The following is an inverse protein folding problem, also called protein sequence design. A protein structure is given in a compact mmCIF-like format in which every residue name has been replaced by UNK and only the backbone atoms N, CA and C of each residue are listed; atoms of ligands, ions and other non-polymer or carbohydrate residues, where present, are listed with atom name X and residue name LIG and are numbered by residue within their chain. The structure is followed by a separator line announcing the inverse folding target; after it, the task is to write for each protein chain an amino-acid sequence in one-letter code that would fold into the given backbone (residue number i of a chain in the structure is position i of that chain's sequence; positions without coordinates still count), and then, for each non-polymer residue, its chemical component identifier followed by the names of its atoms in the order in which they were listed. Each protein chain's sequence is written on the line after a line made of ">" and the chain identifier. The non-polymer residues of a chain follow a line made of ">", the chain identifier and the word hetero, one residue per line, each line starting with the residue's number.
data_IF_700092388581
#
_entry.id   IF_700092388581
#
_cell.length_a   1.000
_cell.length_b   1.000
_cell.length_c   1.000
_cell.angle_alpha   90.00
_cell.angle_beta   90.00
_cell.angle_gamma   90.00
#
_symmetry.space_group_name_H-M   'P 1'
#
loop_
_entity.id
_entity.type
_entity.pdbx_description
1 polymer ?
#
# COMPACT_ATOMS: atom_id res chain seq x y z
N UNK A 1 -15.47 23.09 9.36
CA UNK A 1 -15.21 22.61 8.09
C UNK A 1 -16.28 21.28 8.35
N UNK A 2 -16.89 20.88 6.89
CA UNK A 2 -17.68 19.81 6.88
C UNK A 2 -16.89 18.67 6.62
N UNK A 3 -17.76 17.78 7.37
CA UNK A 3 -17.15 16.02 7.68
C UNK A 3 -17.25 15.80 6.14
N UNK A 4 -17.79 16.24 5.25
CA UNK A 4 -17.75 15.74 3.51
C UNK A 4 -15.94 16.38 3.04
N UNK A 5 -15.65 17.04 3.54
CA UNK A 5 -13.87 18.44 3.21
C UNK A 5 -13.28 17.65 3.54
N UNK A 6 -13.18 16.73 5.20
CA UNK A 6 -12.05 15.89 5.90
C UNK A 6 -11.64 14.78 4.49
N UNK A 7 -13.16 14.04 4.83
CA UNK A 7 -13.40 12.50 4.13
C UNK A 7 -12.97 12.33 3.03
N UNK A 8 -12.72 13.77 2.05
CA UNK A 8 -12.24 14.03 0.63
C UNK A 8 -10.56 14.30 0.94
N UNK A 9 -9.93 14.86 1.80
CA UNK A 9 -8.94 15.05 2.36
C UNK A 9 -7.83 13.70 2.22
N UNK A 10 -8.93 12.86 3.18
CA UNK A 10 -8.15 11.78 3.95
C UNK A 10 -8.54 10.38 2.80
N UNK A 11 -9.25 10.40 1.98
CA UNK A 11 -9.15 9.45 1.10
C UNK A 11 -7.65 10.02 -0.22
N UNK A 12 -7.60 11.24 -0.28
CA UNK A 12 -6.39 11.25 -1.21
C UNK A 12 -4.89 11.47 -0.70
N UNK A 13 -5.12 11.59 0.29
CA UNK A 13 -3.97 11.48 1.34
C UNK A 13 -3.74 10.23 1.67
N UNK A 14 -4.63 9.25 1.66
CA UNK A 14 -4.15 7.62 1.57
C UNK A 14 -3.89 6.65 0.64
N UNK A 15 -4.35 7.77 -0.63
CA UNK A 15 -4.95 6.97 -1.93
C UNK A 15 -2.89 7.57 -2.56
N UNK A 16 -2.53 8.90 -2.18
CA UNK A 16 -1.56 9.05 -2.32
C UNK A 16 -0.20 8.33 -1.58
N UNK A 17 -0.08 7.65 -0.87
CA UNK A 17 0.25 7.02 0.29
C UNK A 17 0.36 5.91 -0.28
N UNK A 18 -0.63 4.77 -0.71
CA UNK A 18 -0.59 3.48 -1.07
C UNK A 18 0.00 3.51 -2.63
N UNK A 19 -0.10 4.52 -2.98
CA UNK A 19 0.17 4.73 -4.48
C UNK A 19 1.68 4.24 -4.52
N UNK A 20 2.71 4.96 -3.42
CA UNK A 20 4.08 4.38 -3.48
C UNK A 20 4.35 3.38 -3.80
N UNK A 21 3.51 2.08 -2.85
CA UNK A 21 3.39 0.69 -2.72
C UNK A 21 2.72 -0.12 -3.95
N UNK A 22 2.49 0.53 -5.11
CA UNK A 22 1.67 -0.56 -5.96
C UNK A 22 1.93 0.48 -7.30
N UNK A 23 1.85 -0.74 -8.36
CA UNK A 23 1.69 -0.53 -9.48
C UNK A 23 0.45 -0.34 -10.00
N UNK A 24 0.17 0.82 -10.56
CA UNK A 24 -1.06 1.08 -11.44
C UNK A 24 -2.48 1.15 -10.29
N UNK A 25 -2.17 1.48 -8.87
CA UNK A 25 -3.52 2.09 -8.55
C UNK A 25 -3.95 3.51 -9.12
N UNK A 26 -5.26 3.09 -9.78
CA UNK A 26 -5.77 4.58 -9.76
C UNK A 26 -7.09 4.61 -8.83
N UNK A 27 -7.45 6.04 -8.51
CA UNK A 27 -8.23 6.56 -7.37
C UNK A 27 -9.91 5.59 -7.60
N UNK A 28 -10.06 5.48 -8.75
CA UNK A 28 -11.28 4.91 -9.18
C UNK A 28 -11.56 3.50 -8.91
N UNK A 29 -10.19 2.54 -8.68
CA UNK A 29 -10.19 1.23 -8.48
C UNK A 29 -10.55 1.48 -6.68
N UNK A 30 -10.37 2.12 -5.68
CA UNK A 30 -10.85 2.08 -4.57
C UNK A 30 -12.14 2.39 -4.49
N UNK A 31 -12.85 1.49 -3.97
CA UNK A 31 -14.24 1.69 -3.39
C UNK A 31 -14.05 2.15 -2.03
N UNK A 32 -13.89 3.27 -1.64
CA UNK A 32 -14.03 4.14 -0.16
C UNK A 32 -15.61 4.48 -0.07
N UNK A 33 -16.52 3.92 1.07
CA UNK A 33 -17.25 4.75 1.48
C UNK A 33 -17.05 5.29 2.63
N UNK A 34 -16.74 7.16 2.26
CA UNK A 34 -16.55 8.00 2.93
C UNK A 34 -17.23 8.31 4.38
N UNK A 35 -18.64 7.67 4.15
CA UNK A 35 -19.48 7.79 5.22
C UNK A 35 -19.37 6.78 6.37
N UNK A 36 -18.60 5.38 6.09
CA UNK A 36 -18.51 4.07 6.50
C UNK A 36 -16.77 4.42 7.14
N UNK A 37 -16.40 4.74 6.25
CA UNK A 37 -14.91 4.90 6.66
C UNK A 37 -14.44 3.91 5.93
N UNK A 38 -15.32 3.34 5.30
CA UNK A 38 -14.57 1.43 5.21
C UNK A 38 -14.33 1.64 3.47
N UNK A 39 -13.49 0.63 2.86
CA UNK A 39 -13.14 0.06 1.80
C UNK A 39 -12.34 -0.33 1.14
N UNK A 40 -12.68 -1.10 -0.41
CA UNK A 40 -11.72 -2.21 -0.37
C UNK A 40 -11.12 -1.95 -1.77
N UNK A 41 -10.16 -2.20 -2.55
CA UNK A 41 -9.44 -2.55 -3.46
C UNK A 41 -9.61 -4.57 -3.62
N UNK A 42 -8.93 -4.99 -4.83
CA UNK A 42 -8.77 -5.82 -4.89
C UNK A 42 -7.61 -6.23 -6.12
N UNK A 43 -7.22 -7.77 -6.46
CA UNK A 43 -5.89 -7.63 -7.37
C UNK A 43 -5.06 -6.62 -7.54
N UNK A 44 -4.51 -6.18 -6.25
CA UNK A 44 -3.34 -5.08 -6.01
C UNK A 44 -1.91 -5.71 -6.82
N UNK A 45 -1.54 -5.04 -7.28
CA UNK A 45 -0.22 -5.44 -8.00
C UNK A 45 0.84 -4.37 -6.98
N UNK A 46 2.23 -4.94 -6.16
CA UNK A 46 2.59 -4.45 -5.18
C UNK A 46 3.94 -3.95 -6.26
N UNK A 47 4.64 -2.89 -6.07
CA UNK A 47 5.83 -2.21 -6.36
C UNK A 47 7.37 -3.23 -5.82
N UNK A 48 7.91 -4.24 -6.60
CA UNK A 48 9.21 -4.74 -6.17
C UNK A 48 10.16 -4.23 -5.61
N UNK A 49 10.28 -3.20 -6.42
CA UNK A 49 11.62 -2.33 -5.91
C UNK A 49 11.60 -1.65 -4.76
N UNK A 50 10.19 -0.95 -4.49
CA UNK A 50 9.82 -0.45 -2.94
C UNK A 50 9.59 -1.45 -1.99
N UNK A 51 9.28 -3.00 -2.23
CA UNK A 51 9.27 -3.62 -1.20
C UNK A 51 10.77 -4.33 -1.29
N UNK A 52 11.13 -4.28 -2.01
CA UNK A 52 13.32 -5.14 -1.54
C UNK A 52 13.47 -3.81 -0.69
N UNK A 53 13.70 -2.02 -1.21
CA UNK A 53 13.78 -1.72 -0.30
C UNK A 53 13.50 -1.66 1.20
N UNK A 54 11.62 -1.68 1.05
CA UNK A 54 11.30 -1.67 2.76
C UNK A 54 11.90 -3.06 3.19
N UNK A 55 11.97 -3.83 2.72
CA UNK A 55 12.08 -5.08 3.54
C UNK A 55 14.01 -5.35 3.45
N UNK A 56 14.29 -4.55 3.00
CA UNK A 56 16.32 -4.61 2.73
C UNK A 56 16.23 -5.74 2.79
N UNK A 57 15.78 -6.62 1.31
CA UNK A 57 16.34 -7.86 1.32
C UNK A 57 18.01 -7.94 0.34
N UNK A 58 18.53 -8.72 0.38
CA UNK A 58 19.97 -9.25 0.40
C UNK A 58 20.18 -8.70 -0.94
N UNK A 59 21.21 -8.61 -1.74
CA UNK A 59 21.42 -7.72 -3.12
C UNK A 59 21.33 -9.06 -4.04
N UNK A 60 21.64 -10.09 -3.72
CA UNK A 60 21.38 -11.36 -4.07
C UNK A 60 20.17 -12.20 -4.45
N UNK A 61 18.74 -11.64 -3.52
CA UNK A 61 17.46 -11.92 -3.75
C UNK A 61 17.20 -10.71 -4.86
N UNK A 62 15.99 -11.22 -5.77
CA UNK A 62 15.29 -10.51 -6.09
C UNK A 62 13.62 -10.66 -6.26
N UNK A 63 12.34 -9.43 -5.99
CA UNK A 63 11.50 -9.88 -6.27
C UNK A 63 10.89 -10.12 -7.50
N UNK A 64 10.48 -10.70 -8.07
CA UNK A 64 10.39 -10.92 -9.25
C UNK A 64 9.10 -10.26 -10.13
N UNK A 65 7.86 -10.93 -8.90
CA UNK A 65 6.77 -10.29 -8.90
C UNK A 65 6.12 -10.18 -7.54
N UNK A 66 4.99 -9.21 -6.99
CA UNK A 66 4.80 -9.28 -5.75
C UNK A 66 3.13 -9.18 -6.52
N UNK A 67 2.22 -9.94 -5.46
CA UNK A 67 0.54 -9.08 -5.85
C UNK A 67 -0.19 -9.52 -4.40
N UNK A 68 -1.53 -8.75 -4.32
CA UNK A 68 -2.07 -8.53 -3.01
C UNK A 68 -3.58 -9.13 -3.85
N UNK A 69 -4.21 -9.90 -2.98
CA UNK A 69 -5.43 -10.04 -3.30
C UNK A 69 -6.76 -9.05 -3.24
N UNK A 70 -6.35 -8.73 -2.08
CA UNK A 70 -7.16 -8.16 -1.26
C UNK A 70 -6.79 -7.03 -0.54
N UNK A 71 -6.82 -5.82 0.07
CA UNK A 71 -6.55 -4.53 0.74
C UNK A 71 -7.82 -3.95 1.22
N UNK A 72 -7.94 -3.88 2.58
CA UNK A 72 -9.01 -3.47 3.08
C UNK A 72 -8.98 -1.89 3.80
N UNK A 73 -9.22 -0.98 3.53
CA UNK A 73 -9.64 0.06 4.72
C UNK A 73 -9.80 0.58 5.46
N UNK A 74 -10.07 0.56 7.38
CA UNK A 74 -10.65 1.06 7.90
C UNK A 74 -10.74 2.33 8.45
N UNK A 75 -10.63 3.76 8.09
CA UNK A 75 -10.68 4.98 9.27
C UNK A 75 -11.93 5.06 10.30
N UNK A 76 -11.57 5.08 11.19
CA UNK A 76 -12.34 5.39 12.38
C UNK A 76 -12.45 6.97 12.73
N UNK A 77 -13.57 7.72 11.79
CA UNK A 77 -14.00 8.84 12.28
C UNK A 77 -14.05 9.53 12.94
N UNK A 78 -15.19 9.06 14.23
CA UNK A 78 -15.18 9.35 14.99
C UNK A 78 -13.87 9.25 16.07
N UNK A 79 -13.58 8.34 16.17
CA UNK A 79 -12.28 8.01 17.11
C UNK A 79 -10.38 8.06 16.61
N UNK A 80 -10.65 9.13 15.35
CA UNK A 80 -9.13 9.24 14.77
C UNK A 80 -8.00 9.68 15.61
N UNK A 81 -8.60 10.50 16.70
CA UNK A 81 -7.80 11.29 18.03
C UNK A 81 -7.08 9.44 19.12
N UNK A 82 -7.96 8.52 18.79
CA UNK A 82 -7.68 7.25 19.98
C UNK A 82 -7.47 6.16 19.35
N UNK A 83 -8.01 5.72 17.75
CA UNK A 83 -8.27 4.57 16.99
C UNK A 83 -7.14 5.02 15.70
N UNK A 84 -6.23 4.41 15.00
CA UNK A 84 -5.29 4.16 14.06
C UNK A 84 -6.49 4.47 13.09
N UNK A 85 -6.04 4.61 11.90
CA UNK A 85 -6.18 4.07 10.22
C UNK A 85 -5.40 3.04 10.17
N UNK A 86 -6.83 1.47 9.68
CA UNK A 86 -6.17 0.28 9.81
C UNK A 86 -6.29 0.19 8.06
N UNK A 87 -4.84 -0.80 7.66
CA UNK A 87 -4.76 -1.28 6.09
C UNK A 87 -4.43 -2.69 6.40
N UNK A 88 -5.29 -3.39 6.15
CA UNK A 88 -5.35 -4.96 6.26
C UNK A 88 -4.78 -5.68 4.89
N UNK A 89 -4.29 -6.92 4.46
CA UNK A 89 -3.74 -7.59 3.37
C UNK A 89 -4.21 -8.69 3.79
N UNK A 90 -5.09 -9.39 2.89
CA UNK A 90 -5.56 -10.19 2.78
C UNK A 90 -4.83 -11.78 2.37
N UNK A 91 -3.87 -11.82 0.89
CA UNK A 91 -3.40 -12.78 0.83
C UNK A 91 -2.63 -12.02 -0.08
N UNK A 92 -0.72 -11.82 0.42
CA UNK A 92 0.01 -11.33 -0.28
C UNK A 92 0.90 -12.67 -1.09
N UNK A 93 1.33 -12.75 -2.46
CA UNK A 93 1.84 -14.15 -2.89
C UNK A 93 3.07 -12.86 -3.48
N UNK A 94 4.49 -13.82 -3.03
CA UNK A 94 5.17 -13.00 -3.92
C UNK A 94 6.70 -14.00 -4.51
N UNK A 95 7.27 -14.05 -5.92
CA UNK A 95 7.74 -14.76 -6.45
C UNK A 95 9.05 -13.86 -6.57
N UNK A 96 10.25 -15.21 -6.16
CA UNK A 96 11.44 -14.54 -5.87
C UNK A 96 12.54 -15.29 -6.31
N UNK A 97 13.90 -14.53 -6.73
CA UNK A 97 14.64 -15.66 -7.67
C UNK A 97 15.80 -14.81 -6.99
N UNK A 98 17.08 -15.88 -6.57
CA UNK A 98 18.70 -15.59 -6.68
C UNK A 98 18.95 -14.95 -8.02
N UNK A 99 19.67 -13.64 -7.50
CA UNK A 99 20.16 -13.20 -8.91
C UNK A 99 21.77 -13.81 -9.40
N UNK A 100 22.51 -13.57 -10.40
CA UNK A 100 23.59 -14.34 -10.94
C UNK A 100 24.41 -13.18 -10.56
N UNK A 101 24.42 -12.12 -10.64
CA UNK A 101 24.75 -10.42 -9.88
C UNK A 101 24.03 -9.82 -8.95
N UNK A 102 25.11 -9.61 -7.93
CA UNK A 102 24.15 -8.91 -7.13
C UNK A 102 23.33 -7.45 -7.25
N UNK A 103 22.71 -7.27 -7.40
CA UNK A 103 21.77 -5.99 -7.29
C UNK A 103 22.45 -4.96 -6.23
N UNK A 104 22.02 -3.43 -7.11
CA UNK A 104 22.69 -2.20 -6.37
C UNK A 104 22.04 -2.35 -4.97
N UNK A 105 22.73 -1.87 -4.14
CA UNK A 105 22.10 -1.85 -2.67
C UNK A 105 20.65 -1.14 -2.35
N UNK A 106 20.42 -1.49 -1.77
CA UNK A 106 18.45 -0.94 -1.81
C UNK A 106 19.05 0.81 -1.45
N UNK A 107 18.07 1.35 -1.92
CA UNK A 107 17.97 2.41 -2.18
C UNK A 107 17.49 2.74 -0.14
N UNK A 108 16.73 4.29 0.03
CA UNK A 108 16.04 4.54 1.36
C UNK A 108 15.19 3.78 1.46
N UNK A 109 14.56 3.14 2.81
CA UNK A 109 12.93 2.23 2.59
C UNK A 109 11.89 3.81 2.43
N UNK A 110 10.87 3.70 1.50
CA UNK A 110 10.11 4.39 1.62
C UNK A 110 9.40 4.77 2.57
N UNK A 111 8.95 4.53 4.11
CA UNK A 111 8.72 4.45 5.03
C UNK A 111 9.68 5.59 6.18
N UNK A 112 10.55 5.74 5.65
CA UNK A 112 11.84 6.12 6.74
C UNK A 112 11.58 7.85 6.80
#
# INVERSE_FOLDING_TARGET
>A
VSTRTMAAIIKKQILKHLSRFTKNLSPDKINLSTLKGEGQVTNIELDEEVLQNMLDLPTWLAINKVFCNKASIRIPWTKLKTHPICLSLDKVIMEMSTCDEPRAPNGPSPIA
#
